data_IF_502971199494
#
_entry.id   IF_502971199494
#
_cell.length_a   1.000
_cell.length_b   1.000
_cell.length_c   1.000
_cell.angle_alpha   90.00
_cell.angle_beta   90.00
_cell.angle_gamma   90.00
#
_symmetry.space_group_name_H-M   'P 1'
#
loop_
_entity.id
_entity.type
_entity.pdbx_description
1 polymer ?
#
# COMPACT_ATOMS: atom_id res chain seq x y z
N UNK A 1 -13.55 18.68 -28.71
CA UNK A 1 -12.55 18.07 -29.19
C UNK A 1 -12.24 16.84 -28.05
N UNK A 2 -12.10 15.89 -27.79
CA UNK A 2 -12.02 14.75 -26.53
C UNK A 2 -10.56 14.51 -27.05
N UNK A 3 -9.52 15.49 -26.42
CA UNK A 3 -7.95 15.01 -26.95
C UNK A 3 -7.75 13.85 -26.17
N UNK A 4 -7.80 13.04 -26.75
CA UNK A 4 -6.98 11.26 -26.13
C UNK A 4 -5.56 12.09 -25.71
N UNK A 5 -5.37 12.26 -24.90
CA UNK A 5 -3.93 12.34 -23.78
C UNK A 5 -2.94 10.38 -24.41
N UNK A 6 -2.26 9.86 -25.37
CA UNK A 6 -1.98 9.09 -26.04
C UNK A 6 -1.36 8.38 -24.92
N UNK A 7 -1.41 6.97 -24.47
CA UNK A 7 -0.78 6.50 -23.21
C UNK A 7 0.82 6.34 -22.66
N UNK A 8 1.48 7.28 -23.53
CA UNK A 8 2.59 7.32 -23.42
C UNK A 8 3.47 8.19 -21.96
N UNK A 9 2.41 9.04 -22.34
CA UNK A 9 2.86 10.21 -21.13
C UNK A 9 2.75 10.06 -19.71
N UNK A 10 1.66 8.93 -19.31
CA UNK A 10 1.61 7.86 -18.63
C UNK A 10 2.54 7.04 -17.66
N UNK A 11 3.01 6.71 -18.30
CA UNK A 11 4.52 5.76 -18.09
C UNK A 11 5.95 6.87 -17.35
N UNK A 12 6.29 7.68 -18.04
CA UNK A 12 7.07 8.60 -17.88
C UNK A 12 6.51 9.49 -15.95
N UNK A 13 5.43 9.70 -15.99
CA UNK A 13 4.82 10.12 -14.54
C UNK A 13 4.73 9.01 -13.90
N UNK A 14 4.99 8.02 -13.68
CA UNK A 14 4.96 6.85 -12.94
C UNK A 14 6.66 6.81 -12.43
N UNK A 15 7.16 6.73 -13.38
CA UNK A 15 8.95 6.04 -13.44
C UNK A 15 9.46 7.38 -12.39
N UNK A 16 8.81 9.14 -12.81
CA UNK A 16 9.74 10.03 -12.21
C UNK A 16 9.09 10.32 -10.66
N UNK A 17 7.94 9.93 -10.43
CA UNK A 17 7.41 10.20 -9.32
C UNK A 17 7.97 8.95 -7.99
N UNK A 18 8.09 7.86 -8.59
CA UNK A 18 8.23 6.53 -7.96
C UNK A 18 9.85 6.93 -7.36
N UNK A 19 10.87 7.80 -8.31
CA UNK A 19 12.54 8.30 -7.93
C UNK A 19 12.56 9.57 -6.70
N UNK A 20 11.44 10.63 -6.98
CA UNK A 20 11.42 11.45 -5.83
C UNK A 20 10.94 11.49 -4.52
N UNK A 21 10.01 10.16 -4.33
CA UNK A 21 9.89 9.30 -3.42
C UNK A 21 10.52 8.32 -2.59
N UNK A 22 11.38 8.10 -3.35
CA UNK A 22 12.50 7.25 -2.72
C UNK A 22 13.83 7.75 -2.24
N UNK A 23 14.02 8.52 -2.95
CA UNK A 23 15.09 9.86 -2.57
C UNK A 23 14.72 10.06 -1.15
N UNK A 24 13.56 10.34 -0.77
CA UNK A 24 13.91 11.23 0.27
C UNK A 24 13.44 10.47 1.76
N UNK A 25 13.25 8.42 1.22
CA UNK A 25 13.29 7.43 2.43
C UNK A 25 14.94 7.29 2.29
N UNK A 26 15.80 7.13 1.82
CA UNK A 26 17.34 6.85 1.68
C UNK A 26 18.28 8.04 2.05
N UNK A 27 18.19 9.14 2.27
CA UNK A 27 19.12 10.10 2.98
C UNK A 27 20.41 9.96 1.42
N UNK A 28 19.91 10.26 0.22
CA UNK A 28 21.01 10.76 -0.53
C UNK A 28 20.92 12.32 -0.30
N UNK A 29 22.36 12.73 0.92
CA UNK A 29 22.79 13.98 0.36
C UNK A 29 23.61 13.71 -0.43
N UNK A 30 23.71 13.45 -1.83
CA UNK A 30 24.67 13.95 -2.26
C UNK A 30 24.87 15.02 -2.74
N UNK A 31 25.99 15.68 -2.66
CA UNK A 31 26.82 16.97 -3.33
C UNK A 31 26.40 17.08 -4.51
N UNK A 32 25.65 18.40 -5.26
CA UNK A 32 26.07 18.61 -6.38
C UNK A 32 27.16 19.42 -6.03
N UNK A 33 28.21 19.26 -6.84
CA UNK A 33 29.40 20.05 -7.11
C UNK A 33 29.01 20.64 -8.34
N UNK A 34 28.78 21.98 -8.23
CA UNK A 34 28.96 22.79 -9.92
C UNK A 34 29.84 21.94 -10.80
N UNK A 35 29.26 21.73 -11.60
CA UNK A 35 30.48 21.59 -13.07
C UNK A 35 30.09 22.71 -13.95
N UNK A 36 30.15 23.69 -14.17
CA UNK A 36 30.30 24.16 -15.25
C UNK A 36 31.07 23.77 -16.36
N UNK A 37 30.77 22.91 -17.76
CA UNK A 37 30.83 22.47 -18.79
C UNK A 37 29.92 22.67 -20.25
N UNK A 38 30.28 23.60 -21.26
CA UNK A 38 29.09 24.02 -22.35
C UNK A 38 28.97 22.07 -23.08
N UNK A 39 27.66 22.08 -22.94
CA UNK A 39 27.41 21.01 -24.15
C UNK A 39 28.20 22.09 -25.40
N UNK A 40 29.02 21.31 -26.09
CA UNK A 40 29.38 20.93 -27.55
C UNK A 40 28.64 19.98 -28.48
N UNK A 41 27.77 20.46 -28.89
CA UNK A 41 26.47 19.78 -30.01
C UNK A 41 28.27 18.51 -30.76
N UNK A 42 28.30 17.33 -30.96
CA UNK A 42 28.87 16.67 -31.68
C UNK A 42 27.73 15.86 -32.53
N UNK A 43 28.21 15.53 -33.63
CA UNK A 43 26.94 14.64 -34.64
C UNK A 43 28.09 14.07 -35.42
N UNK A 44 27.77 12.65 -35.57
CA UNK A 44 28.08 11.39 -36.18
C UNK A 44 29.48 10.88 -35.77
N UNK A 45 29.35 9.37 -35.76
CA UNK A 45 30.67 8.65 -35.77
C UNK A 45 29.81 6.89 -35.16
N UNK A 46 29.16 6.08 -35.63
CA UNK A 46 29.87 4.61 -36.56
C UNK A 46 30.14 3.81 -36.10
N UNK A 47 29.61 2.63 -35.40
CA UNK A 47 30.28 1.43 -35.77
C UNK A 47 32.25 1.44 -34.94
N UNK A 48 32.05 0.23 -33.75
CA UNK A 48 32.71 -0.88 -33.81
C UNK A 48 32.25 -2.03 -32.99
N UNK A 49 32.30 -3.09 -32.80
CA UNK A 49 31.83 -3.57 -31.66
C UNK A 49 33.35 -4.64 -30.61
N UNK A 50 33.10 -4.21 -29.86
CA UNK A 50 33.80 -4.99 -28.73
C UNK A 50 33.61 -6.05 -27.81
N UNK A 51 33.54 -7.56 -28.22
CA UNK A 51 33.70 -8.46 -26.81
C UNK A 51 34.33 -7.77 -25.66
N UNK A 52 33.53 -7.77 -24.49
CA UNK A 52 33.91 -7.79 -22.74
C UNK A 52 33.67 -9.16 -22.45
N UNK A 53 35.13 -9.60 -22.45
CA UNK A 53 35.58 -11.34 -22.10
C UNK A 53 35.49 -11.12 -20.86
N UNK A 54 35.35 -12.40 -20.32
CA UNK A 54 35.42 -13.16 -18.86
C UNK A 54 36.17 -12.29 -17.96
N UNK A 55 35.85 -12.21 -16.59
CA UNK A 55 36.89 -12.38 -15.11
C UNK A 55 36.04 -12.79 -14.23
N UNK A 56 35.45 -13.94 -14.06
CA UNK A 56 35.31 -14.25 -12.37
C UNK A 56 36.29 -13.88 -11.70
N UNK A 57 36.05 -13.27 -10.73
CA UNK A 57 37.06 -12.90 -9.25
C UNK A 57 36.02 -13.50 -8.36
N UNK A 58 36.41 -14.12 -7.78
CA UNK A 58 36.08 -15.85 -6.53
C UNK A 58 37.30 -15.01 -5.41
N UNK A 59 36.52 -14.28 -4.83
CA UNK A 59 36.92 -13.71 -3.37
C UNK A 59 35.99 -14.96 -2.16
N UNK A 60 37.10 -15.78 -1.70
CA UNK A 60 36.96 -16.66 -0.71
C UNK A 60 37.15 -15.50 0.44
N UNK A 61 36.25 -15.13 1.34
CA UNK A 61 36.77 -14.45 2.65
C UNK A 61 36.61 -14.99 3.71
N UNK A 62 37.12 -15.87 4.40
CA UNK A 62 37.59 -16.73 5.30
C UNK A 62 36.97 -15.63 6.73
N UNK A 63 36.08 -15.72 7.74
CA UNK A 63 35.69 -14.90 8.54
C UNK A 63 35.44 -16.19 9.63
N UNK A 64 36.08 -15.59 10.83
CA UNK A 64 36.61 -16.33 11.95
C UNK A 64 35.65 -16.93 12.45
N UNK A 65 35.63 -18.18 13.42
CA UNK A 65 34.54 -18.82 14.23
C UNK A 65 35.20 -17.79 15.91
N UNK A 66 33.63 -17.38 15.88
CA UNK A 66 33.84 -16.71 17.26
C UNK A 66 32.63 -17.51 18.26
N UNK A 67 33.61 -18.11 18.87
CA UNK A 67 32.69 -18.98 20.20
C UNK A 67 32.71 -17.85 21.53
N UNK A 68 31.16 -17.68 21.68
CA UNK A 68 30.90 -17.42 23.17
C UNK A 68 29.68 -18.01 23.82
N UNK A 69 29.71 -18.28 24.28
CA UNK A 69 29.10 -19.17 25.92
C UNK A 69 27.82 -18.93 25.68
N UNK A 70 26.92 -19.58 26.50
CA UNK A 70 26.18 -20.49 27.58
C UNK A 70 25.57 -18.86 27.78
N UNK A 71 24.33 -19.21 27.57
CA UNK A 71 23.61 -18.47 28.76
C UNK A 71 21.91 -19.38 28.75
N UNK A 72 22.54 -21.04 29.01
CA UNK A 72 21.04 -21.77 29.93
C UNK A 72 20.30 -21.00 30.71
N UNK A 73 19.30 -20.49 30.58
CA UNK A 73 18.28 -19.84 31.36
C UNK A 73 16.81 -20.98 31.11
N UNK A 74 16.30 -22.10 31.29
CA UNK A 74 15.21 -21.98 32.39
C UNK A 74 13.88 -22.30 32.00
N UNK A 75 13.80 -23.80 31.49
CA UNK A 75 12.47 -23.91 30.80
C UNK A 75 11.17 -23.47 31.43
N UNK A 76 10.16 -22.66 30.62
CA UNK A 76 9.04 -22.74 30.98
C UNK A 76 7.80 -23.20 30.29
N UNK A 77 7.34 -24.58 31.32
CA UNK A 77 6.33 -25.16 30.93
C UNK A 77 5.31 -24.35 30.24
N UNK A 78 4.83 -25.39 29.05
CA UNK A 78 2.73 -25.65 28.87
C UNK A 78 2.76 -25.24 29.23
N UNK A 79 1.70 -24.09 28.54
CA UNK A 79 0.37 -23.82 28.51
C UNK A 79 -0.84 -23.88 27.64
N UNK A 80 -1.12 -25.26 27.08
CA UNK A 80 -2.20 -25.04 25.75
C UNK A 80 -3.16 -25.09 26.92
N UNK A 81 -4.02 -23.84 26.80
CA UNK A 81 -5.39 -23.40 26.74
C UNK A 81 -5.93 -23.33 25.68
N UNK A 82 -6.74 -24.38 25.10
CA UNK A 82 -7.77 -24.06 24.02
C UNK A 82 -8.91 -23.31 24.66
N UNK A 83 -8.87 -22.02 24.09
CA UNK A 83 -10.04 -21.12 24.59
C UNK A 83 -10.89 -21.71 23.63
N UNK A 84 -12.13 -21.68 24.73
CA UNK A 84 -13.63 -22.10 23.55
C UNK A 84 -14.18 -20.97 23.02
N UNK A 85 -13.98 -21.07 21.84
CA UNK A 85 -14.73 -19.99 21.00
C UNK A 85 -16.65 -20.48 21.43
N UNK A 86 -17.26 -19.84 22.05
CA UNK A 86 -18.72 -19.47 22.07
C UNK A 86 -18.95 -19.32 20.56
N UNK A 87 -20.04 -19.85 20.27
CA UNK A 87 -20.44 -19.63 19.42
C UNK A 87 -22.17 -19.31 19.49
N UNK A 88 -22.60 -18.04 19.67
CA UNK A 88 -23.98 -17.43 19.80
C UNK A 88 -24.43 -17.50 18.36
N UNK A 89 -25.05 -18.50 18.38
CA UNK A 89 -25.88 -18.88 17.08
C UNK A 89 -27.43 -18.04 17.57
N UNK A 90 -27.67 -16.61 17.24
CA UNK A 90 -28.75 -16.55 17.30
C UNK A 90 -29.42 -16.43 15.88
N UNK A 91 -30.07 -17.58 15.47
CA UNK A 91 -31.31 -17.19 14.22
C UNK A 91 -31.63 -15.28 14.02
N UNK A 92 -31.89 -15.28 13.29
CA UNK A 92 -32.72 -14.38 12.27
C UNK A 92 -33.00 -14.99 11.01
N UNK A 93 -34.06 -16.09 10.96
CA UNK A 93 -34.88 -16.20 9.74
C UNK A 93 -35.06 -14.66 9.14
N UNK A 94 -34.85 -14.32 8.06
CA UNK A 94 -35.14 -13.54 7.17
C UNK A 94 -35.10 -14.27 5.92
N UNK A 95 -36.51 -14.65 5.32
CA UNK A 95 -37.14 -14.94 3.87
C UNK A 95 -37.26 -13.73 3.11
N UNK A 96 -36.36 -13.78 2.34
CA UNK A 96 -37.32 -12.77 0.98
C UNK A 96 -36.32 -13.23 -0.36
N UNK A 97 -36.34 -13.74 -1.04
CA UNK A 97 -37.12 -13.38 -2.43
C UNK A 97 -36.87 -12.25 -3.00
N UNK A 98 -35.70 -12.63 -4.07
CA UNK A 98 -36.31 -12.14 -5.48
C UNK A 98 -35.31 -12.94 -6.56
N UNK A 99 -35.75 -13.52 -7.48
CA UNK A 99 -35.13 -13.85 -8.68
C UNK A 99 -34.58 -12.77 -9.81
N UNK A 100 -33.76 -13.56 -10.29
CA UNK A 100 -33.66 -13.29 -11.81
C UNK A 100 -32.32 -13.63 -12.35
N UNK A 101 -32.04 -15.14 -13.01
CA UNK A 101 -31.20 -15.19 -13.85
C UNK A 101 -31.54 -14.37 -15.16
N UNK A 102 -30.40 -14.05 -15.16
CA UNK A 102 -29.98 -13.83 -17.12
C UNK A 102 -28.88 -14.58 -17.40
N UNK A 103 -29.53 -15.62 -17.73
CA UNK A 103 -28.95 -16.70 -18.87
C UNK A 103 -28.49 -15.66 -20.04
N UNK A 104 -27.19 -15.54 -19.92
CA UNK A 104 -26.49 -15.11 -21.30
C UNK A 104 -25.49 -16.38 -22.29
N UNK A 105 -26.39 -17.46 -22.85
CA UNK A 105 -25.41 -18.28 -23.66
C UNK A 105 -25.45 -18.06 -24.93
N UNK A 106 -24.61 -18.29 -25.52
CA UNK A 106 -23.95 -18.45 -26.90
C UNK A 106 -23.22 -16.93 -27.54
N UNK A 107 -22.21 -17.09 -27.68
CA UNK A 107 -21.96 -17.33 -29.34
C UNK A 107 -19.93 -18.00 -29.26
N UNK A 108 -20.23 -18.96 -30.01
CA UNK A 108 -18.71 -19.21 -31.39
C UNK A 108 -17.74 -19.44 -30.68
N UNK A 109 -17.41 -20.57 -31.12
CA UNK A 109 -16.51 -21.49 -31.26
C UNK A 109 -15.35 -21.13 -32.25
N UNK A 110 -14.11 -20.91 -32.22
CA UNK A 110 -12.66 -20.89 -33.33
C UNK A 110 -11.68 -22.14 -32.58
N UNK A 111 -11.86 -23.08 -32.95
CA UNK A 111 -10.51 -24.24 -33.12
C UNK A 111 -9.59 -23.62 -33.32
N UNK A 112 -8.68 -23.01 -33.68
CA UNK A 112 -7.18 -23.68 -34.22
C UNK A 112 -5.80 -24.30 -33.53
N UNK A 113 -5.74 -25.38 -33.57
CA UNK A 113 -4.55 -26.21 -33.29
C UNK A 113 -3.34 -26.14 -33.93
N UNK A 114 -2.28 -25.16 -33.50
CA UNK A 114 -1.01 -25.42 -33.60
C UNK A 114 -0.27 -25.53 -33.15
N UNK A 115 -0.11 -27.27 -33.29
CA UNK A 115 0.86 -28.09 -32.85
C UNK A 115 2.58 -27.50 -33.02
N UNK A 116 3.28 -27.19 -32.23
CA UNK A 116 4.58 -27.37 -32.16
C UNK A 116 5.23 -27.31 -30.91
N UNK A 117 5.93 -28.98 -31.58
CA UNK A 117 6.44 -29.91 -30.89
C UNK A 117 8.37 -29.27 -30.26
N UNK A 118 8.55 -28.88 -29.60
CA UNK A 118 9.77 -28.28 -29.27
C UNK A 118 10.50 -29.78 -27.79
N UNK A 119 10.85 -30.43 -28.39
CA UNK A 119 11.70 -31.82 -28.13
C UNK A 119 12.66 -31.25 -26.81
N UNK A 120 12.07 -31.91 -25.49
CA UNK A 120 13.30 -31.50 -24.44
C UNK A 120 14.03 -32.96 -24.30
N UNK A 121 15.16 -32.70 -24.36
CA UNK A 121 15.89 -34.72 -24.68
C UNK A 121 15.73 -34.78 -22.67
N UNK A 122 15.80 -36.40 -22.89
CA UNK A 122 15.58 -37.45 -21.98
C UNK A 122 16.71 -37.22 -21.06
N UNK A 123 17.50 -36.88 -20.73
CA UNK A 123 18.58 -36.79 -19.64
C UNK A 123 18.52 -36.30 -18.66
N UNK A 124 17.42 -35.47 -17.82
CA UNK A 124 17.12 -34.85 -16.73
C UNK A 124 16.60 -35.84 -15.57
N UNK A 125 15.86 -36.95 -15.72
CA UNK A 125 15.63 -38.06 -14.73
C UNK A 125 16.95 -38.20 -14.26
N UNK A 126 17.19 -37.69 -12.76
CA UNK A 126 17.53 -38.75 -12.04
C UNK A 126 17.33 -38.29 -10.06
N UNK A 127 16.61 -39.10 -9.53
CA UNK A 127 16.50 -39.41 -8.13
C UNK A 127 16.27 -38.27 -7.25
N UNK A 128 15.23 -38.63 -6.41
CA UNK A 128 15.13 -39.68 -5.30
C UNK A 128 13.69 -39.65 -4.60
N UNK A 129 13.14 -40.76 -4.29
CA UNK A 129 11.71 -40.73 -3.81
C UNK A 129 11.70 -40.75 -2.12
N UNK A 130 10.87 -40.98 -0.99
CA UNK A 130 10.25 -41.84 -0.65
C UNK A 130 9.14 -41.80 0.01
N UNK A 131 7.91 -42.68 -0.09
CA UNK A 131 6.99 -43.66 0.74
C UNK A 131 5.67 -42.98 1.24
N UNK A 132 4.99 -43.53 0.46
CA UNK A 132 3.97 -43.86 0.49
C UNK A 132 3.22 -44.02 2.52
N UNK A 133 1.70 -43.71 2.07
CA UNK A 133 0.97 -45.03 1.93
C UNK A 133 -1.09 -44.53 2.78
N UNK A 134 -1.60 -45.02 2.14
CA UNK A 134 -3.18 -45.84 1.92
C UNK A 134 -4.08 -45.87 3.26
N UNK A 135 -5.03 -45.36 3.01
CA UNK A 135 -6.18 -45.76 2.66
C UNK A 135 -7.42 -45.43 3.21
N UNK A 136 -9.00 -45.46 2.72
CA UNK A 136 -10.21 -45.62 3.10
C UNK A 136 -11.19 -45.32 4.15
N UNK A 137 -11.84 -44.83 4.02
CA UNK A 137 -13.66 -44.98 4.31
C UNK A 137 -14.21 -46.65 4.53
N UNK A 138 -14.92 -46.89 4.70
CA UNK A 138 -16.32 -46.41 5.81
C UNK A 138 -16.72 -47.45 6.81
N UNK A 139 -17.84 -46.68 7.43
CA UNK A 139 -19.17 -47.36 8.20
C UNK A 139 -19.82 -46.92 9.23
N UNK A 140 -20.86 -47.02 9.17
CA UNK A 140 -22.25 -46.84 10.00
C UNK A 140 -21.90 -47.37 11.30
N UNK A 141 -22.32 -46.90 12.76
CA UNK A 141 -23.08 -47.52 13.71
C UNK A 141 -24.19 -46.37 14.56
N UNK A 142 -25.37 -47.10 14.39
CA UNK A 142 -26.36 -46.68 15.66
C UNK A 142 -26.06 -46.87 17.04
N UNK A 143 -25.85 -45.90 17.83
CA UNK A 143 -26.51 -46.05 19.32
C UNK A 143 -27.22 -44.60 20.15
N UNK A 144 -28.41 -45.35 20.81
CA UNK A 144 -29.02 -45.09 21.78
C UNK A 144 -28.97 -43.65 22.60
N UNK A 145 -30.72 -43.05 22.93
CA UNK A 145 -31.14 -42.16 24.10
C UNK A 145 -30.54 -43.31 25.79
N UNK A 146 -30.39 -42.90 26.60
CA UNK A 146 -31.56 -42.28 27.49
C UNK A 146 -31.37 -41.09 28.66
N UNK A 147 -32.28 -40.88 29.66
CA UNK A 147 -32.52 -39.59 29.50
C UNK A 147 -32.13 -38.90 31.18
N UNK A 148 -32.76 -37.16 30.66
CA UNK A 148 -32.53 -36.24 31.91
C UNK A 148 -32.23 -36.78 33.35
N UNK A 149 -31.85 -35.82 34.16
CA UNK A 149 -31.43 -35.54 35.34
C UNK A 149 -31.51 -33.66 35.56
N UNK A 150 -32.37 -33.70 36.10
CA UNK A 150 -32.66 -31.65 36.83
C UNK A 150 -32.02 -32.04 37.99
N UNK A 151 -31.17 -30.75 38.26
CA UNK A 151 -30.59 -30.51 39.32
C UNK A 151 -30.02 -29.13 39.39
N UNK A 152 -30.71 -28.12 40.33
CA UNK A 152 -30.84 -26.68 40.33
C UNK A 152 -30.10 -26.34 41.70
N UNK A 153 -29.37 -25.37 41.29
CA UNK A 153 -28.66 -24.39 43.08
C UNK A 153 -27.41 -24.84 43.45
N UNK A 154 -26.99 -23.63 43.71
CA UNK A 154 -27.14 -22.83 44.20
C UNK A 154 -26.00 -21.18 43.89
N UNK A 155 -26.51 -19.83 43.67
CA UNK A 155 -25.87 -18.94 43.43
C UNK A 155 -24.94 -18.69 44.92
N UNK A 156 -23.47 -18.58 44.62
CA UNK A 156 -22.95 -17.62 45.30
C UNK A 156 -22.01 -16.43 44.90
N UNK A 157 -22.35 -15.41 45.36
CA UNK A 157 -21.98 -14.03 45.28
C UNK A 157 -20.67 -14.05 45.83
N UNK A 158 -19.39 -13.17 44.41
CA UNK A 158 -18.25 -12.98 44.78
C UNK A 158 -18.07 -11.97 44.90
N UNK A 159 -18.00 -11.12 45.58
CA UNK A 159 -17.34 -9.76 45.54
C UNK A 159 -16.09 -9.55 45.36
N UNK A 160 -16.17 -9.61 43.62
CA UNK A 160 -14.33 -9.86 43.49
C UNK A 160 -14.15 -7.85 43.95
N UNK A 161 -13.22 -7.67 44.94
CA UNK A 161 -12.57 -6.85 45.33
C UNK A 161 -11.51 -6.34 43.93
N UNK A 162 -12.09 -5.11 43.25
CA UNK A 162 -11.09 -4.42 41.87
C UNK A 162 -9.75 -4.41 42.23
N UNK A 163 -8.77 -5.01 42.42
CA UNK A 163 -7.12 -4.51 42.48
C UNK A 163 -7.02 -4.05 41.19
N UNK A 164 -7.10 -2.39 41.14
CA UNK A 164 -6.03 -1.47 40.36
C UNK A 164 -5.00 -1.45 39.95
N UNK A 165 -4.95 -2.59 39.26
CA UNK A 165 -3.56 -2.70 38.68
C UNK A 165 -2.61 -1.48 38.02
N UNK A 166 -2.27 -0.68 38.49
CA UNK A 166 -1.71 0.26 37.86
C UNK A 166 -1.05 0.14 37.12
N UNK A 167 -0.66 -0.68 36.45
CA UNK A 167 0.79 -0.92 35.63
C UNK A 167 0.92 0.31 34.39
N UNK A 168 1.75 1.17 35.46
CA UNK A 168 2.62 2.51 35.26
C UNK A 168 3.63 2.47 33.91
N UNK A 169 2.72 1.87 32.44
CA UNK A 169 3.61 2.01 31.54
C UNK A 169 4.16 3.44 31.44
N UNK A 170 5.30 3.07 31.71
CA UNK A 170 6.63 4.35 31.17
C UNK A 170 6.65 4.70 30.20
N UNK A 171 5.39 5.71 29.39
CA UNK A 171 5.56 6.07 28.34
C UNK A 171 6.57 7.14 27.95
N UNK A 172 7.70 6.30 27.75
CA UNK A 172 8.77 6.89 27.01
C UNK A 172 8.19 8.12 25.68
N UNK A 173 8.04 9.28 26.41
CA UNK A 173 7.25 10.77 25.46
C UNK A 173 8.23 10.55 24.25
N UNK A 174 8.17 9.97 23.21
CA UNK A 174 8.73 10.08 21.47
C UNK A 174 8.22 11.39 21.36
N UNK A 175 9.72 12.22 21.60
CA UNK A 175 9.10 13.41 20.83
C UNK A 175 9.87 13.48 19.25
N UNK A 176 8.70 14.09 18.70
CA UNK A 176 8.30 14.07 17.31
C UNK A 176 8.56 15.17 16.55
N UNK A 177 9.24 15.54 16.00
CA UNK A 177 10.00 16.88 15.09
C UNK A 177 8.72 17.94 14.41
N UNK A 178 7.75 16.45 13.93
CA UNK A 178 6.88 17.07 12.83
C UNK A 178 5.18 16.76 13.13
N UNK A 179 4.27 17.16 13.30
CA UNK A 179 2.89 16.52 13.25
C UNK A 179 3.09 15.62 11.90
N UNK A 180 3.45 15.24 10.65
CA UNK A 180 3.57 14.06 9.72
C UNK A 180 4.40 12.98 10.11
N UNK A 181 5.68 13.30 11.25
CA UNK A 181 6.22 12.28 11.83
C UNK A 181 5.11 11.79 12.72
N UNK A 182 4.76 12.52 13.77
CA UNK A 182 4.04 11.78 14.66
C UNK A 182 2.88 10.75 14.31
N UNK A 183 1.68 11.45 12.97
CA UNK A 183 0.96 10.40 12.50
C UNK A 183 1.44 9.30 12.20
N UNK A 184 2.70 9.30 11.26
CA UNK A 184 2.84 8.53 10.47
C UNK A 184 3.76 7.61 11.11
N UNK A 185 4.73 7.54 12.31
CA UNK A 185 5.15 6.89 13.03
C UNK A 185 4.57 6.47 14.38
N UNK A 186 3.34 6.66 14.57
CA UNK A 186 2.95 5.82 15.77
C UNK A 186 1.40 5.03 15.25
N UNK A 187 1.25 4.74 13.76
CA UNK A 187 0.89 3.74 13.46
C UNK A 187 -0.90 3.98 13.00
N UNK A 188 -1.07 5.51 13.53
CA UNK A 188 -2.20 6.13 13.73
C UNK A 188 -3.03 5.54 12.14
N UNK A 189 -4.14 5.27 12.09
CA UNK A 189 -5.43 4.82 10.64
C UNK A 189 -5.28 6.46 10.45
N UNK A 190 -5.45 7.58 10.92
CA UNK A 190 -5.75 8.75 10.26
C UNK A 190 -4.09 8.97 9.19
N UNK A 191 -3.04 8.52 9.68
CA UNK A 191 -1.90 8.96 9.20
C UNK A 191 -1.58 7.87 7.98
N UNK A 192 -2.03 6.22 8.40
CA UNK A 192 -1.90 5.82 7.13
C UNK A 192 -2.93 6.14 6.34
N UNK A 193 -4.08 6.88 6.38
CA UNK A 193 -4.88 6.87 5.38
C UNK A 193 -4.44 8.01 4.37
N UNK A 194 -4.10 9.17 5.03
CA UNK A 194 -3.22 10.26 4.06
C UNK A 194 -2.69 9.60 3.69
N UNK A 195 -1.33 8.90 4.15
CA UNK A 195 0.15 8.36 3.33
C UNK A 195 -0.38 7.37 1.91
N UNK A 196 -1.78 6.47 2.51
CA UNK A 196 -2.29 5.76 1.14
C UNK A 196 -3.37 6.39 -0.19
N UNK A 197 -3.65 7.61 0.68
CA UNK A 197 -3.95 8.80 -0.21
C UNK A 197 -3.09 9.54 -1.27
N UNK A 198 -2.01 10.36 -0.67
CA UNK A 198 -0.92 11.03 -1.00
C UNK A 198 -0.51 10.56 -2.35
N UNK A 199 -0.31 8.86 -2.33
CA UNK A 199 0.64 7.98 -3.10
C UNK A 199 -0.56 7.77 -4.28
N UNK A 200 -1.40 8.57 -4.59
CA UNK A 200 -2.59 7.82 -5.81
C UNK A 200 -4.16 9.32 -5.71
N UNK A 201 -3.46 10.38 -5.38
CA UNK A 201 -4.52 11.45 -5.09
C UNK A 201 -4.46 12.03 -6.13
N UNK A 202 -4.00 11.90 -7.32
CA UNK A 202 -4.48 12.36 -8.75
C UNK A 202 -5.34 11.63 -9.50
N UNK A 203 -6.03 10.54 -8.80
CA UNK A 203 -6.94 9.63 -9.44
C UNK A 203 -8.39 10.02 -8.76
N UNK A 204 -8.26 10.93 -7.82
CA UNK A 204 -9.30 11.78 -7.00
C UNK A 204 -9.72 12.72 -7.11
N UNK A 205 -8.33 13.39 -7.16
CA UNK A 205 -8.44 14.98 -7.26
C UNK A 205 -8.03 16.08 -7.93
N UNK A 206 -8.64 16.84 -8.65
CA UNK A 206 -8.14 17.75 -10.14
C UNK A 206 -7.25 18.51 -9.14
N UNK A 207 -6.07 18.37 -9.23
CA UNK A 207 -5.14 19.51 -9.03
C UNK A 207 -4.32 19.83 -9.45
N UNK A 208 -3.86 21.38 -9.64
CA UNK A 208 -4.46 22.35 -9.59
C UNK A 208 -5.90 22.58 -9.90
N UNK A 209 -6.81 23.55 -9.91
CA UNK A 209 -8.32 23.86 -10.40
C UNK A 209 -7.95 24.25 -11.91
N UNK A 210 -8.37 23.98 -13.20
CA UNK A 210 -7.92 24.47 -14.21
C UNK A 210 -8.58 25.57 -14.26
N UNK A 211 -10.30 25.41 -13.52
CA UNK A 211 -10.83 27.02 -13.61
C UNK A 211 -10.82 28.42 -12.78
N UNK A 212 -9.43 28.18 -11.96
CA UNK A 212 -8.80 28.66 -11.19
C UNK A 212 -7.88 29.38 -11.59
N UNK A 213 -7.26 28.83 -13.13
CA UNK A 213 -6.18 29.37 -13.23
C UNK A 213 -5.85 30.34 -14.04
N UNK A 214 -5.25 31.13 -14.90
CA UNK A 214 -5.45 32.37 -15.70
C UNK A 214 -4.92 31.41 -17.49
N UNK A 215 -5.90 31.82 -18.05
CA UNK A 215 -6.30 31.31 -19.37
C UNK A 215 -4.74 31.57 -20.56
N UNK A 216 -4.02 32.32 -19.62
CA UNK A 216 -2.33 32.89 -20.67
C UNK A 216 -1.82 33.07 -19.51
N UNK A 217 -0.08 32.75 -19.78
CA UNK A 217 0.57 33.20 -19.06
C UNK A 217 0.50 34.44 -18.70
N UNK A 218 1.44 34.92 -17.07
CA UNK A 218 1.86 36.31 -17.31
C UNK A 218 2.91 37.14 -17.64
N UNK A 219 2.93 38.78 -18.17
CA UNK A 219 3.80 39.02 -18.91
C UNK A 219 5.32 38.70 -18.89
N UNK A 220 6.30 38.04 -19.68
CA UNK A 220 7.74 37.54 -19.27
C UNK A 220 7.69 36.33 -19.01
N UNK A 221 6.69 35.70 -18.83
CA UNK A 221 6.64 34.23 -17.83
C UNK A 221 5.95 32.95 -18.88
N UNK A 222 7.07 31.99 -19.28
CA UNK A 222 6.43 30.77 -19.92
C UNK A 222 5.75 29.49 -18.77
N UNK A 223 4.59 29.15 -19.44
CA UNK A 223 3.90 27.82 -18.67
C UNK A 223 5.05 27.10 -18.87
N UNK A 224 5.06 26.45 -17.91
CA UNK A 224 6.00 24.63 -17.88
C UNK A 224 5.07 23.71 -17.88
N UNK A 225 5.66 22.78 -18.75
CA UNK A 225 4.81 21.80 -19.50
C UNK A 225 4.76 20.63 -18.34
N UNK A 226 3.61 19.90 -18.37
CA UNK A 226 3.54 19.24 -17.37
C UNK A 226 2.94 19.25 -15.87
N UNK A 227 3.14 20.80 -15.43
CA UNK A 227 3.21 21.88 -14.21
C UNK A 227 1.93 22.43 -14.63
N UNK A 228 0.67 22.52 -15.04
CA UNK A 228 -0.14 23.94 -14.96
C UNK A 228 -0.02 24.64 -14.15
N UNK A 229 -0.68 26.32 -14.25
CA UNK A 229 -0.40 26.97 -13.07
C UNK A 229 1.10 27.74 -12.73
N UNK A 230 2.03 26.41 -12.75
CA UNK A 230 3.58 27.27 -12.56
C UNK A 230 4.24 27.30 -14.07
N UNK A 231 4.59 28.68 -13.88
CA UNK A 231 5.76 29.87 -14.72
C UNK A 231 7.37 29.81 -14.51
N UNK A 232 7.82 30.15 -15.47
CA UNK A 232 9.09 30.00 -15.53
C UNK A 232 9.47 31.61 -16.08
N UNK A 233 10.20 32.84 -15.45
CA UNK A 233 10.19 33.92 -16.10
C UNK A 233 11.82 33.60 -17.59
N UNK A 234 11.42 33.90 -18.46
CA UNK A 234 12.22 33.77 -19.71
C UNK A 234 12.78 35.17 -20.08
N UNK A 235 12.31 36.28 -19.97
CA UNK A 235 13.06 37.90 -20.30
C UNK A 235 12.82 38.61 -18.98
N UNK A 236 13.41 39.58 -18.89
CA UNK A 236 13.78 40.66 -17.75
C UNK A 236 14.70 40.52 -16.94
N UNK A 237 14.46 40.84 -15.72
CA UNK A 237 15.94 41.22 -14.43
C UNK A 237 15.31 39.68 -13.90
N UNK A 238 14.60 39.44 -14.06
CA UNK A 238 14.00 38.04 -13.15
C UNK A 238 13.95 36.72 -13.86
N UNK A 239 14.95 36.57 -14.80
CA UNK A 239 14.67 35.69 -15.67
C UNK A 239 15.70 34.76 -14.89
N UNK A 240 14.38 33.29 -14.47
CA UNK A 240 14.72 31.86 -14.03
C UNK A 240 14.38 31.90 -13.18
N UNK A 241 13.58 33.04 -12.33
CA UNK A 241 12.42 32.80 -11.48
C UNK A 241 11.10 31.97 -11.90
N UNK A 242 11.01 31.17 -10.49
CA UNK A 242 8.93 30.11 -10.85
C UNK A 242 8.44 31.06 -9.82
N UNK A 243 7.28 31.07 -10.79
CA UNK A 243 5.97 31.49 -10.08
C UNK A 243 5.14 30.77 -10.54
N UNK A 244 4.68 30.00 -9.28
CA UNK A 244 3.49 28.95 -8.66
C UNK A 244 2.15 29.97 -8.74
N UNK A 245 1.10 30.20 -9.39
CA UNK A 245 0.17 30.25 -9.24
C UNK A 245 -0.92 29.43 -8.59
N UNK A 246 -0.81 28.49 -8.32
CA UNK A 246 -1.64 27.35 -7.79
C UNK A 246 -2.28 27.53 -6.17
N UNK A 247 -3.14 27.00 -5.89
CA UNK A 247 -4.17 27.40 -4.71
C UNK A 247 -3.17 26.22 -3.82
N UNK A 248 -2.62 26.93 -2.89
CA UNK A 248 -1.87 25.81 -2.20
C UNK A 248 -2.65 25.60 -0.95
N UNK A 249 -4.18 26.23 -0.55
CA UNK A 249 -4.79 25.87 0.22
C UNK A 249 -5.18 24.56 0.12
N UNK A 250 -5.67 24.07 -1.56
CA UNK A 250 -6.61 23.02 -1.94
C UNK A 250 -5.42 22.21 -2.50
N UNK A 251 -3.89 22.52 -2.47
CA UNK A 251 -3.14 21.00 -3.12
C UNK A 251 -2.53 20.13 -2.12
N UNK A 252 -2.68 19.02 -2.33
CA UNK A 252 -3.34 17.25 -1.89
C UNK A 252 -1.66 17.08 -1.39
N UNK A 253 -1.81 17.69 -0.29
CA UNK A 253 -0.57 17.45 0.91
C UNK A 253 -0.71 17.25 2.05
N UNK A 254 0.17 16.95 3.05
CA UNK A 254 0.07 15.88 4.22
C UNK A 254 -0.91 17.17 5.69
N UNK A 255 -0.59 18.64 5.24
CA UNK A 255 -1.15 19.62 6.43
C UNK A 255 -2.65 19.58 6.06
N UNK A 256 -3.18 19.50 4.74
CA UNK A 256 -4.49 19.67 4.32
C UNK A 256 -5.15 18.66 4.32
N UNK A 257 -4.56 17.52 4.27
CA UNK A 257 -5.37 16.05 4.59
C UNK A 257 -5.47 15.61 6.02
N UNK A 258 -4.88 15.96 6.59
CA UNK A 258 -4.90 16.54 7.98
C UNK A 258 -5.59 17.21 8.75
N UNK A 259 -6.46 18.14 8.46
CA UNK A 259 -7.32 18.81 8.61
C UNK A 259 -8.87 18.07 8.16
N UNK A 260 -8.52 17.60 7.09
CA UNK A 260 -9.64 16.91 6.99
C UNK A 260 -10.58 15.45 8.02
N UNK A 261 -11.59 15.53 7.63
CA UNK A 261 -12.29 14.50 8.57
C UNK A 261 -11.68 13.14 7.80
N UNK A 262 -11.24 12.21 9.19
CA UNK A 262 -10.98 10.60 8.22
C UNK A 262 -12.32 10.10 7.46
N UNK A 263 -13.72 10.25 7.57
CA UNK A 263 -14.67 9.81 6.49
C UNK A 263 -14.35 10.70 5.03
N UNK A 264 -13.98 11.74 4.82
CA UNK A 264 -13.57 12.61 3.96
C UNK A 264 -12.48 11.97 3.16
N UNK A 265 -11.31 11.26 3.91
CA UNK A 265 -10.21 11.00 3.76
C UNK A 265 -10.16 9.57 2.57
N UNK A 266 -11.57 9.00 3.63
CA UNK A 266 -11.26 7.43 3.29
C UNK A 266 -12.21 7.82 1.73
N UNK A 267 -13.04 8.08 2.05
CA UNK A 267 -13.84 8.25 0.32
C UNK A 267 -12.90 8.71 -0.34
N UNK A 268 -12.68 9.34 -0.61
CA UNK A 268 -11.13 10.11 -1.31
C UNK A 268 -10.26 9.08 -1.55
N UNK A 269 -9.86 8.27 -0.81
CA UNK A 269 -8.92 6.98 -1.13
C UNK A 269 -9.82 5.75 -2.17
N UNK A 270 -10.72 5.49 -1.38
CA UNK A 270 -11.47 4.78 -2.14
C UNK A 270 -11.85 5.01 -3.58
N UNK A 271 -11.95 6.16 -4.20
CA UNK A 271 -12.47 6.63 -4.74
C UNK A 271 -11.20 6.91 -5.95
N UNK A 272 -10.09 7.22 -5.16
CA UNK A 272 -8.73 6.82 -6.55
C UNK A 272 -8.24 5.53 -6.03
N UNK A 273 -8.73 4.93 -5.62
CA UNK A 273 -8.28 3.24 -6.13
C UNK A 273 -9.05 2.74 -6.95
N UNK A 274 -10.39 2.78 -7.30
CA UNK A 274 -11.54 2.41 -7.76
C UNK A 274 -10.89 3.17 -9.13
N UNK A 275 -10.36 4.62 -9.66
CA UNK A 275 -10.70 5.27 -10.48
C UNK A 275 -8.64 4.51 -11.28
N UNK A 276 -7.87 4.16 -10.24
CA UNK A 276 -6.93 3.31 -10.70
C UNK A 276 -7.16 2.38 -11.03
N UNK A 277 -8.05 1.60 -10.50
CA UNK A 277 -8.65 0.48 -11.10
C UNK A 277 -9.02 0.11 -12.53
N UNK A 278 -9.58 1.11 -12.47
CA UNK A 278 -10.28 1.38 -14.04
C UNK A 278 -9.50 1.45 -15.03
N UNK A 279 -8.61 2.35 -14.85
CA UNK A 279 -7.29 2.53 -16.09
C UNK A 279 -6.30 1.38 -15.57
N UNK A 280 -6.19 1.11 -15.17
CA UNK A 280 -5.36 -0.77 -14.79
C UNK A 280 -5.86 -1.47 -15.60
N UNK A 281 -7.14 -1.49 -15.19
CA UNK A 281 -7.96 -2.61 -16.28
C UNK A 281 -8.09 -2.24 -17.74
N UNK A 282 -8.14 -1.18 -17.57
CA UNK A 282 -8.11 -0.81 -19.37
C UNK A 282 -6.74 -0.69 -20.27
N UNK A 283 -5.51 -0.16 -19.41
CA UNK A 283 -4.81 -0.58 -19.89
C UNK A 283 -3.97 -1.96 -20.11
N UNK A 284 -4.21 -2.88 -18.98
CA UNK A 284 -3.46 -3.81 -19.19
C UNK A 284 -4.42 -5.09 -18.90
N UNK A 285 -5.44 -5.41 -18.94
CA UNK A 285 -6.64 -6.54 -18.52
C UNK A 285 -6.69 -6.57 -17.34
N UNK A 286 -7.43 -7.61 -16.86
CA UNK A 286 -7.90 -7.58 -15.92
C UNK A 286 -6.81 -9.02 -14.36
N UNK A 287 -6.93 -9.44 -13.21
CA UNK A 287 -6.14 -9.81 -12.48
C UNK A 287 -5.06 -10.17 -12.59
N UNK A 288 -4.55 -8.72 -12.83
CA UNK A 288 -2.89 -8.09 -12.84
C UNK A 288 -2.69 -8.01 -11.21
N UNK A 289 -0.98 -8.65 -10.88
CA UNK A 289 -0.64 -8.66 -9.25
C UNK A 289 -1.30 -7.07 -8.70
N UNK A 290 -1.07 -6.17 -8.94
CA UNK A 290 -0.99 -4.64 -8.57
C UNK A 290 -2.58 -4.76 -8.78
N UNK A 291 -3.82 -5.07 -9.27
CA UNK A 291 -5.18 -5.02 -9.30
C UNK A 291 -5.12 -6.17 -7.42
N UNK A 292 -4.93 -6.89 -7.30
CA UNK A 292 -5.10 -7.73 -6.01
C UNK A 292 -4.49 -6.85 -4.84
N UNK A 293 -3.29 -6.15 -4.92
CA UNK A 293 -3.20 -4.99 -4.18
C UNK A 293 -4.13 -3.80 -3.69
N UNK A 294 -4.66 -3.78 -5.13
CA UNK A 294 -5.24 -2.42 -4.69
C UNK A 294 -6.44 -2.95 -4.39
N UNK A 295 -6.65 -4.23 -4.37
CA UNK A 295 -8.07 -4.80 -3.76
C UNK A 295 -7.89 -5.24 -1.97
N UNK A 296 -6.76 -5.61 -1.99
CA UNK A 296 -6.10 -5.26 -0.34
C UNK A 296 -6.63 -4.37 0.29
N UNK A 297 -5.74 -3.03 -0.45
CA UNK A 297 -6.13 -1.58 0.39
C UNK A 297 -7.73 -1.14 0.31
N UNK A 298 -7.76 -1.84 -0.79
CA UNK A 298 -9.36 -1.22 -0.71
C UNK A 298 -10.52 -1.62 0.54
N UNK A 299 -10.17 -3.22 0.93
CA UNK A 299 -10.67 -3.98 1.57
C UNK A 299 -10.44 -3.58 3.28
N UNK A 300 -9.10 -2.93 2.78
CA UNK A 300 -8.60 -2.05 4.50
C UNK A 300 -9.09 -0.76 4.71
N UNK A 301 -9.59 0.14 3.69
CA UNK A 301 -10.16 1.57 3.62
C UNK A 301 -11.48 1.35 4.36
N UNK A 302 -12.64 0.32 3.60
CA UNK A 302 -13.70 0.14 4.06
C UNK A 302 -13.70 -0.28 5.81
N UNK A 303 -13.00 -0.74 6.22
CA UNK A 303 -12.66 -1.30 7.32
C UNK A 303 -12.64 -0.01 8.43
N UNK A 304 -11.84 0.58 7.99
CA UNK A 304 -11.31 1.74 8.66
C UNK A 304 -12.79 2.39 9.27
N UNK A 305 -12.04 2.23 11.09
CA UNK A 305 -12.71 3.27 11.74
C UNK A 305 -12.93 4.88 11.88
N UNK A 306 -13.15 5.66 10.99
CA UNK A 306 -13.04 6.56 11.00
C UNK A 306 -12.91 7.85 12.46
N UNK A 307 -14.12 7.71 13.28
CA UNK A 307 -14.32 8.26 14.52
C UNK A 307 -13.62 8.33 15.20
N UNK A 308 -12.78 6.64 15.60
CA UNK A 308 -11.59 6.07 16.04
C UNK A 308 -10.39 6.28 15.44
N UNK A 309 -10.03 7.12 14.45
CA UNK A 309 -9.07 7.42 13.54
C UNK A 309 -8.74 9.19 14.14
N UNK A 310 -9.38 9.38 14.23
CA UNK A 310 -9.65 11.10 14.43
C UNK A 310 -9.14 11.47 15.90
N UNK A 311 -9.81 10.80 16.92
CA UNK A 311 -9.55 10.48 18.06
C UNK A 311 -8.11 10.37 18.42
N UNK A 312 -7.39 9.01 17.94
CA UNK A 312 -6.91 8.51 18.09
C UNK A 312 -5.18 9.84 17.61
N UNK A 313 -5.65 10.09 16.51
CA UNK A 313 -4.72 11.46 15.64
C UNK A 313 -4.95 12.69 16.79
N UNK A 314 -5.78 12.74 17.41
CA UNK A 314 -6.10 14.30 18.23
C UNK A 314 -5.29 14.14 19.44
N UNK A 315 -5.56 12.92 20.02
CA UNK A 315 -4.54 12.34 21.15
C UNK A 315 -2.94 12.60 21.24
N UNK A 316 -2.77 11.69 19.97
CA UNK A 316 -1.25 11.55 19.48
C UNK A 316 -0.59 13.14 19.63
N UNK A 317 -1.80 14.19 18.93
CA UNK A 317 -1.28 15.65 18.41
C UNK A 317 -0.73 15.99 19.46
N UNK A 318 -2.07 15.97 20.42
CA UNK A 318 -1.64 16.66 21.62
C UNK A 318 -0.76 16.28 22.49
N UNK A 319 -0.31 15.01 22.41
CA UNK A 319 0.83 14.16 23.67
C UNK A 319 2.36 14.68 23.21
N UNK A 320 2.60 14.68 21.74
CA UNK A 320 3.26 15.50 21.44
C UNK A 320 3.43 17.23 21.44
N UNK A 321 2.75 17.61 21.50
CA UNK A 321 2.35 19.26 22.01
C UNK A 321 2.47 19.62 20.62
N UNK A 322 1.84 19.06 19.69
CA UNK A 322 2.28 19.57 18.14
C UNK A 322 0.77 19.86 17.91
N UNK A 323 0.96 21.08 16.75
CA UNK A 323 -0.38 21.71 16.14
C UNK A 323 0.16 21.58 14.98
N UNK A 324 -1.32 21.62 14.33
CA UNK A 324 -1.31 21.37 12.89
C UNK A 324 -1.11 22.69 11.87
N UNK A 325 0.26 22.94 11.39
CA UNK A 325 0.60 23.96 10.38
C UNK A 325 -0.82 24.71 9.80
N UNK A 326 -1.17 26.26 10.57
CA UNK A 326 -2.25 26.81 9.79
C UNK A 326 -1.93 27.31 8.30
#
# INVERSE_FOLDING_TARGET
MITIFTSLDFYHYHIIVISFVLGDLFGYTGIVEELEQPIVVFTEMSSEEEEFNDSNHAMNGDVEEGEDDNNDNGGRKRRSSRGAMSYNEADEDDDDDDEEEEDNEASGGGDDEEDDDDDVPLASLKSSSPTKKKKTTPSKTKTAKPPATTKKKPTTTSSATKATSSSNATTTTVEYASPSFALYGSECKKGELIQKLLCRWWYAITWPDPTTLPDKPPPHYDAMDGFPGVYVCTAGEEVGTIKDMRDKSKAPNFNNFAKMKSEELRDLLIKAIQEQKRQLIAAEGAGTGTEKELNVILKWAEKVNTDKADKDAAKILKASKLTLAE
#
